data_IF_522046283466
#
_entry.id   IF_522046283466
#
_cell.length_a   1.000
_cell.length_b   1.000
_cell.length_c   1.000
_cell.angle_alpha   90.00
_cell.angle_beta   90.00
_cell.angle_gamma   90.00
#
_symmetry.space_group_name_H-M   'P 1'
#
loop_
_entity.id
_entity.type
_entity.pdbx_description
1 polymer ?
#
# COMPACT_ATOMS: atom_id res chain seq x y z
N UNK A 1 8.96 -9.98 16.90
CA UNK A 1 8.94 -10.28 15.63
C UNK A 1 9.13 -11.28 15.08
N UNK A 2 8.18 -12.11 14.58
CA UNK A 2 8.69 -13.78 14.03
C UNK A 2 9.49 -13.25 12.79
N UNK A 3 10.28 -14.47 12.16
CA UNK A 3 10.93 -14.70 11.09
C UNK A 3 10.47 -14.44 9.98
N UNK A 4 8.90 -14.86 9.86
CA UNK A 4 7.79 -14.61 9.11
C UNK A 4 7.67 -13.13 8.56
N UNK A 5 7.35 -12.78 9.58
CA UNK A 5 6.86 -10.95 10.22
C UNK A 5 8.24 -9.97 8.88
N UNK A 6 9.51 -10.61 10.06
CA UNK A 6 10.99 -10.36 8.91
C UNK A 6 10.82 -10.01 7.38
N UNK A 7 10.81 -11.39 7.35
CA UNK A 7 10.66 -11.56 5.40
C UNK A 7 9.71 -11.04 4.93
N UNK A 8 8.28 -10.79 5.06
CA UNK A 8 7.41 -10.40 4.61
C UNK A 8 7.46 -8.28 4.67
N UNK A 9 8.49 -8.00 5.35
CA UNK A 9 8.67 -6.38 5.47
C UNK A 9 9.68 -6.29 4.29
N UNK A 10 10.55 -7.09 4.31
CA UNK A 10 11.79 -7.13 3.53
C UNK A 10 10.71 -7.50 2.12
N UNK A 11 9.79 -8.04 1.57
CA UNK A 11 9.60 -8.32 0.57
C UNK A 11 8.79 -7.10 0.18
N UNK A 12 7.62 -6.21 0.72
CA UNK A 12 7.55 -5.53 0.68
C UNK A 12 8.30 -4.23 0.60
N UNK A 13 9.58 -3.96 1.29
CA UNK A 13 10.15 -2.71 0.76
C UNK A 13 10.94 -2.90 -0.60
N UNK A 14 11.12 -4.37 -1.28
CA UNK A 14 11.99 -4.52 -1.96
C UNK A 14 10.59 -4.33 -3.34
N UNK A 15 9.81 -4.50 -3.11
CA UNK A 15 8.84 -4.55 -3.80
C UNK A 15 8.61 -3.11 -4.34
N UNK A 16 8.64 -2.20 -3.06
CA UNK A 16 8.24 -0.96 -3.10
C UNK A 16 9.18 -0.16 -3.96
N UNK A 17 10.91 -0.45 -3.70
CA UNK A 17 11.94 -0.03 -4.61
C UNK A 17 12.05 -0.57 -5.83
N UNK A 18 11.44 -1.51 -6.65
CA UNK A 18 11.30 -2.01 -7.83
C UNK A 18 10.28 -1.12 -8.36
N UNK A 19 9.33 -1.06 -8.21
CA UNK A 19 8.42 0.23 -8.61
C UNK A 19 9.05 1.50 -8.31
N UNK A 20 9.93 2.18 -7.89
CA UNK A 20 10.52 3.41 -8.53
C UNK A 20 10.43 3.75 -9.66
N UNK A 21 11.37 3.12 -10.61
CA UNK A 21 11.88 3.55 -11.59
C UNK A 21 10.03 3.48 -12.78
N UNK A 22 9.46 2.33 -12.67
CA UNK A 22 8.54 2.14 -13.40
C UNK A 22 7.57 3.22 -13.53
N UNK A 23 7.41 3.57 -12.00
CA UNK A 23 6.36 4.50 -11.66
C UNK A 23 6.91 5.88 -12.12
N UNK A 24 8.31 6.42 -12.51
CA UNK A 24 9.00 7.46 -12.86
C UNK A 24 8.44 7.34 -14.18
N UNK A 25 8.10 6.46 -15.12
CA UNK A 25 8.31 6.33 -16.23
C UNK A 25 6.93 6.65 -16.75
N UNK A 26 5.71 5.93 -15.67
CA UNK A 26 4.62 6.37 -15.73
C UNK A 26 3.47 8.00 -15.39
N UNK A 27 4.77 8.68 -15.07
CA UNK A 27 4.09 9.86 -14.38
C UNK A 27 3.39 10.33 -15.58
N UNK A 28 4.28 10.53 -16.53
CA UNK A 28 3.37 11.31 -17.56
C UNK A 28 1.99 10.84 -18.33
N UNK A 29 1.45 9.68 -18.46
CA UNK A 29 0.68 8.82 -18.58
C UNK A 29 -0.08 9.22 -17.50
N UNK A 30 -0.07 8.77 -16.11
CA UNK A 30 -1.10 9.56 -15.29
C UNK A 30 -1.48 10.57 -15.21
N UNK A 31 -0.66 11.68 -15.75
CA UNK A 31 -1.06 12.79 -15.49
C UNK A 31 -2.03 13.06 -16.51
N UNK A 32 -1.98 12.62 -17.88
CA UNK A 32 -2.75 12.91 -19.06
C UNK A 32 -3.90 11.92 -18.68
N UNK A 33 -4.59 11.21 -18.23
CA UNK A 33 -5.72 10.06 -17.41
C UNK A 33 -6.14 10.86 -16.72
N UNK A 34 -5.59 11.28 -15.65
CA UNK A 34 -6.21 12.01 -14.34
C UNK A 34 -6.33 11.47 -13.64
N UNK A 35 -6.12 10.34 -13.73
CA UNK A 35 -5.69 8.87 -12.84
C UNK A 35 -4.54 7.81 -12.56
N UNK A 36 -4.72 6.93 -11.75
CA UNK A 36 -3.44 6.27 -12.01
C UNK A 36 -3.75 5.16 -12.75
N UNK A 37 -2.70 4.84 -13.92
CA UNK A 37 -3.12 3.24 -14.51
C UNK A 37 -3.64 2.13 -13.86
N UNK A 38 -4.46 1.22 -14.44
CA UNK A 38 -4.89 0.35 -14.03
C UNK A 38 -3.85 -0.90 -13.42
N UNK A 39 -2.52 -0.63 -14.08
CA UNK A 39 -0.97 -1.88 -14.26
C UNK A 39 -0.90 -0.72 -12.84
N UNK A 40 -0.44 0.06 -12.48
CA UNK A 40 0.12 0.03 -11.36
C UNK A 40 -0.95 0.40 -9.95
N UNK A 41 -2.22 0.15 -9.80
CA UNK A 41 -2.97 -0.22 -9.23
C UNK A 41 -3.11 -1.96 -8.91
N UNK A 42 -2.77 -2.38 -9.63
CA UNK A 42 -2.90 -3.84 -9.59
C UNK A 42 -1.63 -4.47 -9.39
N UNK A 43 -0.56 -3.98 -9.58
CA UNK A 43 0.80 -4.10 -9.07
C UNK A 43 0.92 -3.65 -7.64
N UNK A 44 0.07 -2.68 -7.36
CA UNK A 44 0.44 -2.71 -5.58
C UNK A 44 -0.66 -3.72 -5.12
N UNK A 45 -2.03 -4.18 -5.10
CA UNK A 45 -2.61 -4.87 -4.76
C UNK A 45 -1.84 -6.30 -5.02
N UNK A 46 -1.08 -6.97 -5.54
CA UNK A 46 -0.08 -7.87 -6.11
C UNK A 46 0.93 -7.89 -5.11
N UNK A 47 1.42 -6.79 -4.74
CA UNK A 47 2.48 -6.35 -4.02
C UNK A 47 2.04 -6.24 -2.30
N UNK A 48 0.81 -6.56 -2.18
CA UNK A 48 0.11 -6.37 -0.87
C UNK A 48 0.06 -4.89 0.15
N UNK A 49 0.17 -4.01 -0.59
CA UNK A 49 0.62 -2.31 -0.16
C UNK A 49 -0.56 -2.22 0.25
N UNK A 50 -1.79 -2.50 -0.44
CA UNK A 50 -3.41 -2.47 0.38
C UNK A 50 -3.02 -2.57 1.86
N UNK A 51 -2.80 -4.45 2.25
CA UNK A 51 -3.00 -4.91 3.13
C UNK A 51 -2.16 -4.70 4.50
N UNK A 52 -1.02 -3.61 4.64
CA UNK A 52 0.00 -4.15 5.18
C UNK A 52 -0.49 -3.44 6.61
N UNK A 53 -1.66 -2.64 6.81
CA UNK A 53 -2.28 -2.24 8.01
C UNK A 53 -3.65 -2.90 8.51
N UNK A 54 -3.86 -3.67 7.49
CA UNK A 54 -5.54 -4.32 7.38
C UNK A 54 -5.25 -5.71 8.65
N UNK A 55 -6.69 -5.20 9.43
CA UNK A 55 -6.42 -7.00 10.16
C UNK A 55 -6.11 -7.76 9.52
N UNK A 56 -5.51 -8.77 10.93
CA UNK A 56 -5.49 -10.20 9.97
C UNK A 56 -6.98 -10.91 9.49
N UNK A 57 -7.36 -10.86 10.36
CA UNK A 57 -9.52 -11.60 10.11
C UNK A 57 -9.93 -10.78 8.90
N UNK A 58 -9.30 -9.67 8.33
CA UNK A 58 -9.78 -9.57 6.64
C UNK A 58 -8.88 -9.89 5.70
N UNK A 59 -7.66 -10.82 6.29
CA UNK A 59 -6.67 -10.81 5.25
C UNK A 59 -5.66 -10.06 5.11
N UNK A 60 -5.58 -8.94 5.80
CA UNK A 60 -4.53 -8.30 5.76
C UNK A 60 -3.08 -8.72 6.82
N UNK A 61 -1.99 -7.93 6.98
CA UNK A 61 -0.31 -7.93 7.53
C UNK A 61 -0.89 -7.51 8.83
N UNK A 62 -1.85 -6.91 9.10
CA UNK A 62 -2.22 -6.21 10.54
C UNK A 62 -0.49 -6.19 11.08
N UNK A 63 0.24 -5.23 10.34
CA UNK A 63 1.68 -4.36 10.30
C UNK A 63 1.41 -3.08 11.06
N UNK A 64 2.88 -2.70 11.80
CA UNK A 64 3.11 -1.08 12.20
C UNK A 64 2.77 -0.44 11.65
N UNK A 65 1.98 0.96 11.57
CA UNK A 65 2.09 1.78 10.47
C UNK A 65 3.60 2.21 9.85
N UNK A 66 4.61 2.40 10.77
CA UNK A 66 5.87 2.53 10.13
C UNK A 66 6.40 1.66 8.92
N UNK A 67 5.90 0.57 8.84
CA UNK A 67 6.41 -0.21 7.41
C UNK A 67 5.72 0.24 6.56
N UNK A 68 4.25 1.20 6.96
CA UNK A 68 3.29 1.82 5.85
C UNK A 68 4.06 2.72 5.20
N UNK A 69 4.42 3.59 6.15
CA UNK A 69 4.96 4.76 6.10
C UNK A 69 6.20 5.10 5.08
N UNK A 70 6.98 3.72 5.17
CA UNK A 70 8.19 3.38 4.84
C UNK A 70 8.46 2.83 3.04
N UNK A 71 6.94 2.03 3.04
CA UNK A 71 6.82 1.79 1.44
C UNK A 71 5.81 3.07 0.80
N UNK A 72 5.44 3.99 1.14
CA UNK A 72 4.72 4.99 0.90
C UNK A 72 5.91 5.87 0.46
N UNK A 73 6.48 6.51 1.20
CA UNK A 73 7.82 7.19 0.85
C UNK A 73 8.56 6.91 0.09
N UNK A 74 8.71 5.66 0.05
CA UNK A 74 9.78 4.83 -1.38
C UNK A 74 8.92 5.09 -2.29
N UNK A 75 7.65 4.80 -2.52
CA UNK A 75 6.69 5.14 -3.66
C UNK A 75 6.55 6.54 -4.37
N UNK A 76 6.71 7.30 -3.51
CA UNK A 76 6.59 8.66 -3.60
C UNK A 76 8.06 9.34 -3.96
N UNK A 77 8.67 8.52 -4.06
CA UNK A 77 10.45 8.80 -5.15
C UNK A 77 9.82 8.82 -6.51
N UNK A 78 9.25 7.82 -6.78
CA UNK A 78 9.08 7.16 -8.12
C UNK A 78 7.61 7.99 -8.79
N UNK A 79 6.48 8.17 -7.68
CA UNK A 79 5.38 8.96 -8.33
C UNK A 79 4.20 9.62 -6.81
N UNK A 80 4.29 11.25 -6.39
CA UNK A 80 4.07 11.26 -5.20
C UNK A 80 2.46 11.14 -6.01
N UNK A 81 2.11 10.99 -6.61
CA UNK A 81 0.25 10.78 -6.53
C UNK A 81 -0.13 9.23 -6.80
N UNK A 82 0.74 8.33 -6.56
CA UNK A 82 0.52 7.01 -6.23
C UNK A 82 0.79 6.79 -5.37
N UNK A 83 1.70 7.60 -4.27
CA UNK A 83 1.50 7.33 -2.75
C UNK A 83 0.82 7.80 -2.26
N UNK A 84 0.20 9.31 -2.43
CA UNK A 84 -0.83 9.55 -1.47
C UNK A 84 -1.75 9.18 -2.00
N UNK A 85 -2.83 8.34 -3.07
CA UNK A 85 -3.92 7.15 -3.32
C UNK A 85 -3.40 6.18 -2.37
N UNK A 86 -2.29 5.81 -2.23
CA UNK A 86 -2.08 4.71 -1.42
C UNK A 86 -2.49 4.77 -0.25
N UNK A 87 -2.16 5.92 0.21
CA UNK A 87 -2.04 6.54 1.77
C UNK A 87 -3.77 6.59 1.95
N UNK A 88 -4.16 7.03 1.31
CA UNK A 88 -6.19 7.53 1.32
C UNK A 88 -6.44 6.09 1.79
N UNK A 89 -6.39 5.09 0.61
CA UNK A 89 -6.65 3.97 0.89
C UNK A 89 -5.96 2.91 2.18
N UNK A 90 -5.47 3.28 2.28
CA UNK A 90 -4.69 2.34 3.47
C UNK A 90 -5.16 2.98 5.15
N UNK A 91 -5.22 4.41 5.02
CA UNK A 91 -5.53 4.93 5.96
C UNK A 91 -7.60 4.40 6.47
N UNK A 92 -8.38 4.04 5.44
CA UNK A 92 -9.55 4.01 5.41
C UNK A 92 -9.41 2.67 6.12
N UNK A 93 -8.47 1.61 5.26
CA UNK A 93 -8.66 0.52 6.02
C UNK A 93 -8.33 0.54 7.30
N UNK A 94 -7.50 1.24 7.83
CA UNK A 94 -6.85 1.34 9.10
C UNK A 94 -7.79 2.00 10.06
N UNK A 95 -8.52 2.43 9.64
CA UNK A 95 -9.93 3.28 10.53
C UNK A 95 -10.48 1.98 10.54
N UNK A 96 -11.45 0.92 9.67
CA UNK A 96 -11.85 -0.01 10.08
C UNK A 96 -11.05 -0.77 11.05
N UNK A 97 -10.17 -0.65 11.21
CA UNK A 97 -9.52 -1.11 11.91
C UNK A 97 -9.68 -1.23 13.56
N UNK A 98 -9.99 0.17 13.87
CA UNK A 98 -10.42 0.54 15.26
C UNK A 98 -11.58 1.07 15.83
N UNK A 99 -12.60 0.67 14.77
CA UNK A 99 -14.49 0.38 14.26
C UNK A 99 -14.34 -1.06 15.69
N UNK A 100 -15.64 -1.07 16.50
CA UNK A 100 -16.12 -2.00 16.70
C UNK A 100 -16.33 -3.11 15.87
N UNK A 101 -16.06 -4.53 16.02
CA UNK A 101 -16.05 -5.52 15.11
C UNK A 101 -17.51 -5.62 14.33
N UNK A 102 -18.54 -4.95 14.96
CA UNK A 102 -20.06 -5.21 13.90
C UNK A 102 -20.00 -4.05 12.95
N UNK A 103 -19.36 -3.03 13.53
CA UNK A 103 -19.44 -2.20 12.47
C UNK A 103 -18.59 -2.58 10.91
N UNK A 104 -17.48 -3.15 11.66
CA UNK A 104 -16.32 -3.39 10.38
C UNK A 104 -16.99 -4.73 9.32
N UNK A 105 -17.70 -5.67 10.20
CA UNK A 105 -18.72 -6.66 9.21
C UNK A 105 -20.00 -5.76 8.47
N UNK A 106 -20.25 -4.83 9.04
CA UNK A 106 -21.63 -3.82 8.14
C UNK A 106 -20.82 -3.03 7.01
N UNK A 107 -19.20 -2.93 6.82
CA UNK A 107 -18.71 -2.47 5.88
C UNK A 107 -18.03 -3.29 4.76
#
# INVERSE_FOLDING_TARGET
MTAQQMNDIDRLYASARKMVPVLRERQTEAASLGHLPEATVREMQEAGFFRIMQPARFGGYEMEPEVFFRVQMTLAEGCMSTAWVLGVVAIHSWQLAVFQQRAQQDV
#
